data_IF_570694111064
#
_entry.id   IF_570694111064
#
_cell.length_a   1.000
_cell.length_b   1.000
_cell.length_c   1.000
_cell.angle_alpha   90.00
_cell.angle_beta   90.00
_cell.angle_gamma   90.00
#
_symmetry.space_group_name_H-M   'P 1'
#
loop_
_entity.id
_entity.type
_entity.pdbx_description
1 polymer ?
#
# COMPACT_ATOMS: atom_id res chain seq x y z
N UNK A 1 9.60 9.12 16.12
CA UNK A 1 8.70 8.78 15.20
C UNK A 1 8.27 9.40 13.87
N UNK A 2 9.18 9.49 12.82
CA UNK A 2 9.54 10.24 11.77
C UNK A 2 8.45 10.07 10.98
N UNK A 3 7.78 12.05 10.84
CA UNK A 3 6.44 12.36 10.44
C UNK A 3 6.21 11.94 8.76
N UNK A 4 5.05 11.02 8.77
CA UNK A 4 5.03 10.51 7.34
C UNK A 4 4.69 11.66 6.45
N UNK A 5 4.79 13.05 6.92
CA UNK A 5 4.45 14.02 5.94
C UNK A 5 5.79 14.64 5.32
N UNK A 6 6.53 13.91 5.61
CA UNK A 6 7.98 14.40 4.38
C UNK A 6 7.89 13.56 3.71
N UNK A 7 7.38 12.06 3.91
CA UNK A 7 7.22 10.53 2.54
C UNK A 7 6.87 11.04 1.17
N UNK A 8 6.87 11.28 0.16
CA UNK A 8 6.33 11.28 -0.82
C UNK A 8 4.70 10.65 -0.42
N UNK A 9 3.85 10.96 -1.55
CA UNK A 9 2.60 9.94 -1.83
C UNK A 9 2.99 9.88 -3.32
N UNK A 10 2.70 8.71 -3.69
CA UNK A 10 2.62 8.05 -4.96
C UNK A 10 0.79 7.36 -5.12
N UNK A 11 0.59 7.17 -6.48
CA UNK A 11 -0.94 6.88 -6.63
C UNK A 11 -0.34 5.44 -7.88
N UNK A 12 -0.93 5.00 -8.16
CA UNK A 12 -1.64 4.39 -9.45
C UNK A 12 -3.10 3.92 -9.81
N UNK A 13 -3.02 4.02 -10.84
CA UNK A 13 -4.75 3.93 -11.34
C UNK A 13 -4.89 2.37 -11.50
N UNK A 14 -6.36 1.90 -10.39
CA UNK A 14 -6.79 0.87 -9.90
C UNK A 14 -8.12 0.71 -9.76
N UNK A 15 -9.22 -0.07 -10.24
CA UNK A 15 -10.62 0.01 -10.05
C UNK A 15 -10.43 -0.60 -8.70
N UNK A 16 -11.61 -0.48 -7.56
CA UNK A 16 -11.78 -0.86 -6.95
C UNK A 16 -12.59 -2.68 -6.76
N UNK A 17 -12.93 -2.50 -8.11
CA UNK A 17 -13.98 -3.73 -8.47
C UNK A 17 -12.32 -5.18 -8.60
N UNK A 18 -11.49 -4.55 -8.86
CA UNK A 18 -9.70 -5.15 -9.35
C UNK A 18 -9.27 -5.08 -7.96
N UNK A 19 -9.29 -3.92 -7.36
CA UNK A 19 -8.32 -4.27 -6.09
C UNK A 19 -8.81 -3.57 -5.12
N UNK A 20 -9.53 -4.80 -3.86
CA UNK A 20 -10.12 -3.98 -3.00
C UNK A 20 -9.73 -4.08 -1.61
N UNK A 21 -8.90 -2.67 -1.12
CA UNK A 21 -8.15 -3.12 -0.10
C UNK A 21 -8.00 -3.71 0.93
N UNK A 22 -9.24 -3.59 1.22
CA UNK A 22 -10.02 -4.71 2.57
C UNK A 22 -10.11 -5.95 2.53
N UNK A 23 -10.62 -6.41 1.54
CA UNK A 23 -10.52 -7.95 0.82
C UNK A 23 -9.31 -8.62 0.39
N UNK A 24 -8.20 -7.91 0.53
CA UNK A 24 -6.71 -8.27 0.38
C UNK A 24 -6.08 -8.13 1.40
N UNK A 25 -6.42 -7.33 2.07
CA UNK A 25 -5.09 -6.99 3.44
C UNK A 25 -6.07 -7.23 4.31
N UNK A 26 -7.23 -7.39 4.64
CA UNK A 26 -7.86 -8.20 5.71
C UNK A 26 -7.92 -9.49 5.85
N UNK A 27 -8.26 -10.50 4.42
CA UNK A 27 -8.74 -11.36 4.70
C UNK A 27 -7.91 -12.46 5.05
N UNK A 28 -6.71 -11.84 6.05
CA UNK A 28 -5.16 -12.86 6.68
C UNK A 28 -4.86 -13.80 6.14
N UNK A 29 -4.66 -13.33 4.55
CA UNK A 29 -3.12 -13.88 4.08
C UNK A 29 -1.93 -12.85 4.21
N UNK A 30 -1.85 -11.68 4.62
CA UNK A 30 -1.31 -10.99 5.39
C UNK A 30 -1.54 -10.82 6.67
N UNK A 31 -0.87 -11.29 7.71
CA UNK A 31 -0.75 -10.43 9.16
C UNK A 31 -0.29 -9.41 9.58
N UNK A 32 0.14 -8.94 8.66
CA UNK A 32 1.11 -7.82 8.90
C UNK A 32 0.34 -6.14 8.54
N UNK A 33 -0.74 -6.93 8.02
CA UNK A 33 -1.63 -5.54 7.35
C UNK A 33 -2.36 -5.08 9.16
N UNK A 34 -2.68 -3.90 8.91
CA UNK A 34 -3.83 -3.22 9.93
C UNK A 34 -4.40 -1.64 9.55
N UNK A 35 -5.88 -1.88 9.69
CA UNK A 35 -6.26 -0.90 9.10
C UNK A 35 -6.69 0.15 10.45
N UNK A 36 -6.84 1.63 10.37
CA UNK A 36 -6.86 2.32 10.73
C UNK A 36 -8.34 2.72 10.89
N UNK A 37 -9.12 3.49 11.28
CA UNK A 37 -10.39 3.90 11.57
C UNK A 37 -10.64 4.84 10.21
N UNK A 38 -9.91 5.50 9.41
CA UNK A 38 -9.59 6.56 8.72
C UNK A 38 -10.10 5.98 6.48
N UNK A 39 -9.64 3.87 7.30
CA UNK A 39 -9.28 3.00 6.25
C UNK A 39 -7.56 3.05 5.65
N UNK A 40 -7.17 3.90 6.26
CA UNK A 40 -5.64 3.66 6.05
C UNK A 40 -5.01 2.32 6.52
N UNK A 41 -4.53 1.35 5.32
CA UNK A 41 -3.50 0.46 5.69
C UNK A 41 -1.98 0.61 5.87
N UNK A 42 -1.54 -0.09 6.99
CA UNK A 42 -0.20 -0.11 7.34
C UNK A 42 0.20 -1.20 7.37
N UNK A 43 1.25 -1.60 6.82
CA UNK A 43 1.67 -3.02 6.87
C UNK A 43 3.49 -3.52 6.88
N UNK A 44 4.23 -4.50 6.85
CA UNK A 44 5.48 -4.64 6.67
C UNK A 44 5.83 -5.34 5.23
N UNK A 45 6.33 -4.64 4.39
CA UNK A 45 6.72 -5.48 3.13
C UNK A 45 8.26 -5.45 3.46
N UNK A 46 8.89 -6.97 3.07
CA UNK A 46 10.27 -6.55 3.09
C UNK A 46 11.08 -5.74 4.51
N UNK A 47 11.62 -5.10 4.15
CA UNK A 47 13.03 -3.83 5.00
C UNK A 47 11.63 -2.57 5.51
N UNK A 48 10.87 -2.30 4.81
CA UNK A 48 10.20 -1.18 4.83
C UNK A 48 8.69 -1.46 5.17
N UNK A 49 8.25 -0.20 5.58
CA UNK A 49 6.74 0.14 6.43
C UNK A 49 5.99 0.65 4.86
N UNK A 50 4.99 0.32 4.90
CA UNK A 50 3.58 1.04 4.35
C UNK A 50 2.61 1.20 4.54
N UNK A 51 2.04 2.60 3.72
CA UNK A 51 0.80 3.19 4.12
C UNK A 51 0.32 2.85 2.72
N UNK A 52 -0.73 2.29 2.57
CA UNK A 52 -2.12 2.84 1.58
C UNK A 52 -3.72 2.85 2.14
N UNK A 53 -3.86 3.54 1.11
CA UNK A 53 -5.64 3.78 1.59
C UNK A 53 -6.12 4.31 0.04
N UNK A 54 -7.22 4.35 -0.45
CA UNK A 54 -8.03 4.06 -1.44
C UNK A 54 -8.38 5.83 -1.55
N UNK A 55 -8.20 6.18 -2.76
CA UNK A 55 -8.69 7.30 -3.86
C UNK A 55 -9.40 6.96 -4.94
N UNK A 56 -10.78 7.01 -4.53
CA UNK A 56 -11.57 6.79 -5.87
C UNK A 56 -10.75 5.60 -6.87
N UNK A 57 -10.63 5.92 -8.38
CA UNK A 57 -9.91 4.94 -9.00
C UNK A 57 -8.44 4.65 -9.14
N UNK A 58 -7.89 5.39 -7.65
CA UNK A 58 -6.60 4.94 -7.31
C UNK A 58 -6.43 4.30 -5.84
N UNK A 59 -5.00 4.04 -5.91
CA UNK A 59 -4.56 3.42 -4.86
C UNK A 59 -3.40 4.24 -4.35
N UNK A 60 -3.49 5.03 -3.31
CA UNK A 60 -2.26 6.36 -3.27
C UNK A 60 -1.44 5.20 -1.72
N UNK A 61 -0.46 5.73 -1.90
CA UNK A 61 0.47 5.19 -0.51
C UNK A 61 2.04 5.87 -0.91
N UNK A 62 2.88 5.26 0.78
CA UNK A 62 3.77 5.71 1.18
C UNK A 62 4.55 4.62 1.69
N UNK A 63 5.64 5.02 1.63
CA UNK A 63 6.94 3.95 2.17
C UNK A 63 8.06 4.42 3.15
N UNK A 64 8.37 3.79 4.00
CA UNK A 64 9.69 4.13 5.43
C UNK A 64 10.53 2.88 5.28
N UNK A 65 11.69 3.18 4.98
CA UNK A 65 12.19 4.07 3.80
C UNK A 65 11.45 3.99 2.35
N UNK A 66 11.98 5.01 2.33
CA UNK A 66 11.08 5.19 0.55
C UNK A 66 12.56 5.77 -0.37
N UNK A 67 12.84 4.86 -1.21
CA UNK A 67 13.62 5.00 -2.44
C UNK A 67 12.77 5.57 -3.93
N UNK A 68 11.82 5.68 -3.86
CA UNK A 68 11.04 5.78 -5.21
C UNK A 68 10.61 4.26 -5.88
N UNK A 69 11.89 3.87 -6.73
CA UNK A 69 11.73 2.94 -7.99
C UNK A 69 11.81 1.44 -7.19
N UNK A 70 12.44 1.27 -5.97
CA UNK A 70 12.55 -0.31 -5.13
C UNK A 70 11.58 -0.43 -4.15
N UNK A 71 10.97 0.56 -3.70
CA UNK A 71 9.57 1.04 -3.17
C UNK A 71 8.57 0.69 -3.83
N UNK A 72 8.18 0.77 -5.23
CA UNK A 72 7.66 0.76 -6.43
C UNK A 72 7.53 -0.92 -6.56
N UNK A 73 8.39 -1.47 -6.63
CA UNK A 73 9.04 -2.30 -7.42
C UNK A 73 8.20 -3.86 -6.18
N UNK A 74 8.79 -3.45 -5.12
CA UNK A 74 8.18 -4.49 -4.22
C UNK A 74 6.54 -4.18 -3.84
N UNK A 75 6.12 -3.31 -3.62
CA UNK A 75 4.99 -3.14 -3.55
C UNK A 75 3.44 -3.41 -4.80
N UNK A 76 4.28 -3.35 -6.11
CA UNK A 76 3.69 -3.33 -7.22
C UNK A 76 3.54 -5.46 -7.58
N UNK A 77 4.78 -5.48 -6.93
CA UNK A 77 5.11 -7.46 -7.24
C UNK A 77 3.78 -8.01 -5.89
N UNK A 78 4.09 -7.28 -4.69
CA UNK A 78 3.77 -7.96 -3.27
C UNK A 78 2.18 -8.07 -4.32
N UNK A 79 1.16 -6.97 -4.77
CA UNK A 79 0.11 -6.85 -4.82
C UNK A 79 -0.84 -7.33 -6.58
N UNK A 80 0.38 -8.05 -6.54
CA UNK A 80 0.38 -8.90 -8.54
C UNK A 80 0.02 -7.87 -9.16
N UNK A 81 0.38 -6.69 -9.51
CA UNK A 81 -0.31 -5.70 -10.60
C UNK A 81 0.50 -5.92 -11.78
N UNK A 82 1.94 -6.78 -12.27
CA UNK A 82 2.23 -7.49 -13.35
C UNK A 82 1.21 -8.59 -14.03
N UNK A 83 0.38 -8.91 -13.16
CA UNK A 83 -0.36 -10.47 -13.92
C UNK A 83 -1.81 -8.96 -14.27
N UNK A 84 -2.58 -9.76 -15.78
CA UNK A 84 -3.45 -9.02 -16.26
C UNK A 84 -4.36 -10.44 -16.83
#
# INVERSE_FOLDING_TARGET
MESWGDQPIYRFGISAAELSLSATLGCGQAFRWASDEAGVWLGVLGARVYRLWREAEHVAWQSYPDDGVGSWEALSRYLRLDVR
#
